data_IF_006818480324
#
_entry.id   IF_006818480324
#
_cell.length_a   1.000
_cell.length_b   1.000
_cell.length_c   1.000
_cell.angle_alpha   90.00
_cell.angle_beta   90.00
_cell.angle_gamma   90.00
#
_symmetry.space_group_name_H-M   'P 1'
#
loop_
_entity.id
_entity.type
_entity.pdbx_description
1 polymer ?
#
# COMPACT_ATOMS: atom_id res chain seq x y z
N UNK A 1 7.83 3.66 3.63
CA UNK A 1 8.10 2.25 3.48
C UNK A 1 7.66 1.69 5.40
N UNK A 2 6.41 1.07 5.45
CA UNK A 2 6.21 0.25 6.78
C UNK A 2 6.04 -1.04 6.33
N UNK A 3 5.76 -1.64 7.64
CA UNK A 3 5.89 -3.42 8.32
C UNK A 3 5.25 -3.49 9.45
N UNK A 4 3.78 -4.19 9.40
CA UNK A 4 3.29 -4.08 10.61
C UNK A 4 3.45 -6.14 11.18
N UNK A 5 3.17 -6.78 11.94
CA UNK A 5 3.22 -8.26 12.26
C UNK A 5 2.16 -8.47 13.54
N UNK A 6 1.38 -8.85 12.91
CA UNK A 6 -0.02 -9.68 13.85
C UNK A 6 0.65 -10.16 15.05
N UNK A 7 0.09 -9.76 16.10
CA UNK A 7 0.76 -10.31 17.90
C UNK A 7 -0.94 -12.05 17.69
N UNK A 8 -0.19 -13.21 17.73
CA UNK A 8 -0.70 -13.92 18.40
C UNK A 8 -1.59 -14.10 20.13
N UNK A 9 -2.08 -14.91 20.28
CA UNK A 9 -3.05 -14.53 21.65
C UNK A 9 -1.62 -15.16 22.54
N UNK A 10 -0.41 -15.95 22.24
CA UNK A 10 0.27 -16.14 23.06
C UNK A 10 1.13 -15.49 23.54
N UNK A 11 1.56 -14.28 22.56
CA UNK A 11 2.68 -13.22 22.27
C UNK A 11 2.27 -12.07 23.33
N UNK A 12 0.77 -12.08 23.72
CA UNK A 12 -0.33 -10.99 23.97
C UNK A 12 -0.04 -10.98 25.62
N UNK A 13 -0.09 -12.38 26.38
CA UNK A 13 0.31 -12.80 27.80
C UNK A 13 1.71 -12.57 27.73
N UNK A 14 2.41 -12.43 27.30
CA UNK A 14 4.26 -12.49 27.86
C UNK A 14 4.34 -10.81 28.42
N UNK A 15 3.87 -10.24 28.28
CA UNK A 15 3.87 -8.51 28.20
C UNK A 15 3.28 -8.53 29.81
N UNK A 16 2.23 -9.44 30.51
CA UNK A 16 1.46 -8.91 31.36
C UNK A 16 1.82 -10.16 32.96
N UNK A 17 2.88 -10.90 32.79
CA UNK A 17 3.94 -11.48 33.59
C UNK A 17 4.93 -10.62 34.91
N UNK A 18 5.13 -9.43 34.68
CA UNK A 18 6.03 -9.00 35.08
C UNK A 18 5.10 -7.77 35.70
N UNK A 19 4.78 -7.19 36.11
CA UNK A 19 3.95 -6.05 37.42
C UNK A 19 2.68 -7.16 38.58
N UNK A 20 2.90 -6.53 39.73
CA UNK A 20 2.96 -6.23 40.60
C UNK A 20 3.24 -7.37 41.86
N UNK A 21 4.47 -6.88 42.75
CA UNK A 21 4.55 -6.86 44.40
C UNK A 21 4.02 -5.52 44.68
N UNK A 22 3.61 -4.97 45.14
CA UNK A 22 2.91 -4.15 46.39
C UNK A 22 1.85 -3.82 47.08
N UNK A 23 1.65 -4.46 48.28
CA UNK A 23 0.25 -4.42 48.74
C UNK A 23 0.53 -2.93 48.94
N UNK A 24 -1.27 -2.26 48.86
CA UNK A 24 -1.59 -1.67 50.31
C UNK A 24 -3.29 -1.83 50.22
N UNK A 25 -3.76 -2.58 51.52
CA UNK A 25 -4.94 -2.21 51.63
C UNK A 25 -5.60 -1.18 52.33
N UNK A 26 -6.86 -1.04 51.89
CA UNK A 26 -8.08 -0.23 53.15
C UNK A 26 -9.40 -0.67 52.17
N UNK A 27 -10.12 -1.55 52.86
CA UNK A 27 -11.36 -1.71 52.46
C UNK A 27 -12.62 -1.25 53.02
N UNK A 28 -13.98 -1.61 52.81
CA UNK A 28 -15.33 -1.47 53.04
C UNK A 28 -15.79 -0.66 52.14
N UNK A 29 -17.47 -0.78 51.93
CA UNK A 29 -18.18 -2.09 51.95
C UNK A 29 -19.48 -1.65 51.27
N UNK A 30 -20.73 -2.22 51.49
CA UNK A 30 -22.30 -2.03 50.50
C UNK A 30 -22.11 -2.08 49.41
N UNK A 31 -23.62 -2.81 49.14
CA UNK A 31 -24.62 -4.04 49.08
C UNK A 31 -25.22 -4.11 48.14
N UNK A 32 -25.77 -5.06 48.08
CA UNK A 32 -26.58 -5.77 46.67
C UNK A 32 -28.37 -5.50 46.70
N UNK A 33 -29.09 -5.64 45.92
CA UNK A 33 -30.34 -5.75 45.48
C UNK A 33 -31.04 -4.58 44.49
N UNK A 34 -31.87 -4.84 43.85
CA UNK A 34 -32.92 -6.06 43.56
C UNK A 34 -33.31 -6.07 41.98
N UNK A 35 -34.41 -7.39 42.05
CA UNK A 35 -34.83 -7.40 40.48
C UNK A 35 -36.23 -6.28 40.50
N UNK A 36 -37.00 -6.49 39.70
CA UNK A 36 -38.54 -6.53 38.97
C UNK A 36 -38.37 -6.02 37.82
N UNK A 37 -39.27 -7.50 37.80
CA UNK A 37 -39.73 -8.11 36.19
C UNK A 37 -41.36 -7.01 35.75
N UNK A 38 -41.92 -6.96 34.25
CA UNK A 38 -42.45 -7.18 33.71
C UNK A 38 -43.62 -6.38 32.93
N UNK A 39 -43.85 -6.58 31.24
CA UNK A 39 -44.95 -7.68 31.01
C UNK A 39 -45.97 -7.31 30.03
N UNK A 40 -45.66 -8.11 28.72
CA UNK A 40 -46.26 -8.46 27.45
C UNK A 40 -47.10 -6.86 26.92
N UNK A 41 -47.00 -7.38 25.29
CA UNK A 41 -48.11 -8.34 25.43
C UNK A 41 -47.96 -8.67 23.35
N UNK A 42 -48.59 -9.64 22.77
CA UNK A 42 -48.71 -10.54 21.69
C UNK A 42 -49.76 -9.54 20.99
N UNK A 43 -49.41 -10.10 19.59
CA UNK A 43 -50.67 -10.10 18.88
C UNK A 43 -50.31 -10.63 17.47
N UNK A 44 -50.31 -11.89 16.56
CA UNK A 44 -50.40 -12.44 15.64
C UNK A 44 -51.50 -12.13 15.19
N UNK A 45 -51.75 -11.54 13.67
CA UNK A 45 -53.00 -12.22 12.99
C UNK A 45 -52.37 -12.13 11.49
N UNK A 46 -52.86 -12.94 10.39
CA UNK A 46 -52.51 -13.39 8.89
C UNK A 46 -53.34 -13.25 7.92
N UNK A 47 -53.04 -12.67 7.05
CA UNK A 47 -53.10 -12.82 5.60
C UNK A 47 -54.33 -11.54 4.60
N UNK A 48 -53.99 -11.24 3.78
CA UNK A 48 -54.54 -11.32 2.64
C UNK A 48 -53.00 -10.51 1.13
N UNK A 49 -53.77 -11.13 0.71
CA UNK A 49 -52.65 -11.36 -0.94
C UNK A 49 -54.16 -10.87 -1.95
N UNK A 50 -54.09 -9.11 -2.33
CA UNK A 50 -54.37 -8.36 -3.12
C UNK A 50 -53.22 -7.69 -4.40
N UNK A 51 -52.89 -8.09 -5.38
CA UNK A 51 -52.20 -7.06 -6.23
C UNK A 51 -53.09 -6.22 -6.81
N UNK A 52 -52.72 -4.99 -7.22
CA UNK A 52 -52.56 -4.84 -8.82
C UNK A 52 -51.30 -3.28 -8.63
N UNK A 53 -50.93 -3.38 -9.96
CA UNK A 53 -49.59 -2.18 -10.18
C UNK A 53 -49.58 -1.11 -9.80
N UNK A 54 -48.61 -0.28 -9.13
CA UNK A 54 -47.94 0.49 -9.60
C UNK A 54 -46.25 1.20 -9.32
N UNK A 55 -45.61 1.62 -10.60
CA UNK A 55 -44.71 2.47 -11.03
C UNK A 55 -43.31 2.02 -10.76
N UNK A 56 -42.20 1.41 -11.97
CA UNK A 56 -40.99 0.71 -11.13
C UNK A 56 -40.34 2.11 -11.56
N UNK A 57 -40.71 2.81 -10.54
CA UNK A 57 -39.40 4.16 -10.54
C UNK A 57 -37.91 3.33 -10.03
N UNK A 58 -36.86 3.49 -10.94
CA UNK A 58 -35.97 3.07 -10.61
C UNK A 58 -35.11 3.86 -9.26
N UNK A 59 -34.81 3.18 -8.39
CA UNK A 59 -33.90 4.06 -6.89
C UNK A 59 -33.03 4.68 -7.72
N UNK A 60 -32.24 5.56 -8.11
CA UNK A 60 -31.65 6.79 -8.36
C UNK A 60 -30.67 6.33 -6.82
N UNK A 61 -29.62 5.62 -6.95
CA UNK A 61 -28.61 5.64 -6.27
C UNK A 61 -27.81 7.12 -5.85
N UNK A 62 -28.20 7.91 -5.01
CA UNK A 62 -27.36 9.33 -4.51
C UNK A 62 -26.08 8.68 -4.36
N UNK A 63 -25.66 9.53 -5.60
CA UNK A 63 -24.46 9.64 -5.71
C UNK A 63 -23.50 10.65 -4.46
N UNK A 64 -22.90 10.06 -3.31
CA UNK A 64 -22.92 11.18 -2.59
C UNK A 64 -21.04 11.56 -2.89
N UNK A 65 -20.85 12.68 -2.56
CA UNK A 65 -19.65 12.88 -2.77
C UNK A 65 -18.50 12.20 -3.01
N UNK A 66 -18.41 11.47 -1.48
CA UNK A 66 -17.29 10.40 -1.43
C UNK A 66 -16.92 9.16 -2.47
N UNK A 67 -18.36 9.16 -3.09
CA UNK A 67 -18.19 8.14 -4.05
C UNK A 67 -18.09 8.12 -5.39
N UNK A 68 -17.40 9.77 -5.55
CA UNK A 68 -16.35 10.40 -6.45
C UNK A 68 -15.50 10.34 -6.39
N UNK A 69 -14.70 9.63 -5.35
CA UNK A 69 -13.55 10.34 -5.42
C UNK A 69 -12.84 8.48 -5.35
N UNK A 70 -13.28 7.51 -5.27
CA UNK A 70 -13.35 5.95 -5.58
C UNK A 70 -13.20 5.71 -7.36
N UNK A 71 -14.55 6.42 -7.79
CA UNK A 71 -14.60 6.55 -9.05
C UNK A 71 -13.90 7.38 -9.99
N UNK A 72 -13.57 8.46 -9.52
CA UNK A 72 -11.89 8.79 -10.04
C UNK A 72 -10.74 8.30 -10.65
N UNK A 73 -10.35 7.50 -9.56
CA UNK A 73 -8.88 6.98 -9.21
C UNK A 73 -9.54 5.71 -10.07
N UNK A 74 -10.15 4.45 -10.13
CA UNK A 74 -10.60 3.64 -10.97
C UNK A 74 -10.59 4.12 -12.32
N UNK A 75 -11.28 5.23 -12.66
CA UNK A 75 -11.21 5.67 -14.05
C UNK A 75 -10.25 6.17 -14.41
N UNK A 76 -8.91 6.90 -13.83
CA UNK A 76 -7.74 7.24 -13.77
C UNK A 76 -7.35 6.25 -14.19
N UNK A 77 -7.25 4.89 -13.28
CA UNK A 77 -6.31 3.50 -13.57
C UNK A 77 -7.18 2.78 -14.81
N UNK A 78 -7.90 2.50 -15.08
CA UNK A 78 -8.37 1.88 -16.47
C UNK A 78 -7.87 3.12 -18.03
N UNK A 79 -8.12 3.93 -17.93
CA UNK A 79 -7.58 4.93 -18.94
C UNK A 79 -6.37 4.91 -19.03
N UNK A 80 -5.37 4.55 -18.38
CA UNK A 80 -4.00 4.47 -18.69
C UNK A 80 -3.83 3.55 -19.43
N UNK A 81 -3.16 3.47 -20.45
CA UNK A 81 -3.00 2.25 -21.74
C UNK A 81 -1.82 1.70 -21.37
N UNK A 82 -1.84 0.47 -21.28
CA UNK A 82 -0.74 -0.19 -21.16
C UNK A 82 0.29 -0.34 -22.25
N UNK A 83 0.90 0.86 -21.97
CA UNK A 83 2.34 0.86 -22.89
C UNK A 83 3.36 -0.04 -22.85
N UNK A 84 3.88 -0.97 -23.73
CA UNK A 84 4.60 -2.30 -23.51
C UNK A 84 5.73 -1.81 -23.06
N UNK A 85 6.55 -2.61 -22.25
CA UNK A 85 7.98 -2.43 -21.91
C UNK A 85 8.84 -1.33 -22.70
N UNK A 86 8.82 -1.55 -24.43
CA UNK A 86 9.81 -0.58 -24.98
C UNK A 86 9.58 1.25 -25.02
N UNK A 87 8.09 1.22 -24.77
CA UNK A 87 7.73 2.43 -24.40
C UNK A 87 8.30 2.95 -22.53
N UNK A 88 7.91 2.10 -21.73
CA UNK A 88 8.30 2.55 -20.14
C UNK A 88 9.87 2.99 -20.59
N UNK A 89 10.38 2.46 -21.13
CA UNK A 89 12.11 2.60 -20.84
C UNK A 89 12.35 3.93 -21.76
N UNK A 90 11.49 4.69 -22.16
CA UNK A 90 11.67 6.06 -23.10
C UNK A 90 10.73 6.88 -22.00
N UNK A 91 10.27 6.50 -21.06
CA UNK A 91 10.21 7.37 -19.60
C UNK A 91 11.09 8.05 -19.26
N UNK A 92 10.59 9.89 -18.96
CA UNK A 92 11.79 10.55 -18.17
C UNK A 92 12.39 10.17 -17.12
N UNK A 93 11.25 9.27 -16.02
CA UNK A 93 11.04 8.51 -14.71
C UNK A 93 11.22 7.05 -14.72
N UNK A 94 12.18 6.48 -15.65
CA UNK A 94 12.71 5.09 -16.21
C UNK A 94 13.42 4.49 -15.01
N UNK A 95 14.12 5.29 -14.65
CA UNK A 95 15.04 4.78 -13.22
C UNK A 95 14.35 4.92 -11.97
N UNK A 96 13.76 5.60 -11.57
CA UNK A 96 12.74 6.18 -10.47
C UNK A 96 12.10 5.06 -10.76
N UNK A 97 11.43 4.34 -11.60
CA UNK A 97 10.38 3.32 -11.52
C UNK A 97 11.06 1.76 -11.40
N UNK A 98 12.18 1.64 -11.68
CA UNK A 98 13.23 0.49 -11.36
C UNK A 98 13.13 0.45 -10.03
N UNK A 99 13.90 1.81 -9.39
CA UNK A 99 13.93 1.97 -8.05
C UNK A 99 13.20 1.47 -7.13
N UNK A 100 12.00 2.32 -7.46
CA UNK A 100 10.67 2.13 -6.81
C UNK A 100 10.30 0.28 -7.13
N UNK A 101 10.71 -0.34 -8.21
CA UNK A 101 10.70 -1.53 -8.18
C UNK A 101 11.38 -2.46 -7.22
N UNK A 102 12.42 -2.26 -7.29
CA UNK A 102 13.99 -2.18 -6.19
C UNK A 102 13.76 -2.20 -4.64
N UNK A 103 12.85 -1.65 -4.40
CA UNK A 103 12.64 -1.01 -3.06
C UNK A 103 11.54 -2.60 -2.63
N UNK A 104 10.88 -1.91 -3.68
CA UNK A 104 9.51 -3.39 -3.40
C UNK A 104 9.62 -4.66 -3.43
N UNK A 105 10.97 -5.06 -4.63
CA UNK A 105 11.74 -6.23 -4.31
C UNK A 105 11.80 -6.95 -3.49
N UNK A 106 13.12 -5.73 -2.75
CA UNK A 106 13.65 -6.15 -1.01
C UNK A 106 12.61 -6.17 -0.43
N UNK A 107 11.90 -5.43 0.24
CA UNK A 107 10.71 -5.28 0.93
C UNK A 107 9.98 -7.13 1.03
N UNK A 108 9.44 -7.18 -0.43
CA UNK A 108 8.79 -8.25 0.05
C UNK A 108 9.80 -9.68 -0.15
N UNK A 109 11.08 -9.88 -0.71
CA UNK A 109 11.80 -10.65 0.27
C UNK A 109 12.18 -11.13 0.94
N UNK A 110 12.85 -10.03 2.20
CA UNK A 110 12.72 -9.79 3.37
C UNK A 110 11.81 -10.05 4.32
N UNK A 111 10.34 -10.01 3.46
CA UNK A 111 9.24 -10.74 4.58
C UNK A 111 8.80 -12.40 4.05
N UNK A 112 9.24 -12.91 2.81
CA UNK A 112 8.98 -13.79 2.55
C UNK A 112 10.02 -14.56 3.10
N UNK A 113 11.14 -14.05 3.52
CA UNK A 113 11.87 -14.51 4.32
C UNK A 113 12.00 -15.12 6.07
N UNK A 114 11.21 -13.96 6.23
CA UNK A 114 10.75 -13.86 7.48
C UNK A 114 9.28 -14.86 7.88
N UNK A 115 8.48 -15.35 6.78
CA UNK A 115 7.52 -15.79 6.71
C UNK A 115 7.86 -17.19 6.45
N UNK A 116 8.94 -17.82 5.69
CA UNK A 116 9.08 -18.89 5.65
C UNK A 116 9.76 -19.96 6.87
N UNK A 117 10.45 -19.43 7.51
CA UNK A 117 10.92 -19.67 8.66
C UNK A 117 9.88 -20.44 9.21
N UNK A 118 8.78 -20.12 9.94
CA UNK A 118 7.54 -20.57 10.17
C UNK A 118 6.59 -21.05 9.40
N UNK A 119 6.53 -20.98 8.02
CA UNK A 119 5.46 -21.70 7.02
C UNK A 119 6.02 -21.88 6.01
N UNK A 120 5.55 -23.31 5.81
CA UNK A 120 5.60 -24.33 4.61
C UNK A 120 5.18 -23.73 3.42
N UNK A 121 3.64 -23.12 3.33
CA UNK A 121 3.25 -23.11 2.18
C UNK A 121 3.03 -21.40 2.82
N UNK A 122 2.82 -20.41 1.44
CA UNK A 122 2.91 -18.72 1.74
C UNK A 122 1.27 -18.52 1.15
N UNK A 123 0.68 -18.16 1.96
CA UNK A 123 -0.53 -17.04 1.21
C UNK A 123 -0.70 -15.57 1.01
N UNK A 124 -0.36 -15.02 -0.04
CA UNK A 124 -0.07 -13.53 -0.29
C UNK A 124 -2.11 -12.66 -0.85
N UNK A 125 -2.39 -12.05 0.24
CA UNK A 125 -3.19 -10.97 -0.31
C UNK A 125 -2.24 -9.59 -0.75
N UNK A 126 -2.44 -9.16 -2.51
CA UNK A 126 -2.05 -8.01 -3.07
C UNK A 126 -2.85 -6.74 -3.45
N UNK A 127 -2.84 -6.26 -2.41
CA UNK A 127 -4.15 -5.20 -2.09
C UNK A 127 -4.18 -3.61 -2.97
N UNK A 128 -4.86 -3.23 -3.91
CA UNK A 128 -4.32 -2.28 -4.58
C UNK A 128 -3.36 -3.15 -5.98
N UNK A 129 -3.48 -4.30 -6.22
CA UNK A 129 -2.43 -4.58 -7.08
C UNK A 129 -2.08 -4.42 -8.48
N UNK A 130 -2.84 -3.45 -8.95
CA UNK A 130 -2.97 -2.78 -10.14
C UNK A 130 -2.88 -3.90 -11.27
N UNK A 131 -2.35 -3.04 -12.62
CA UNK A 131 -1.68 -4.61 -13.26
C UNK A 131 -1.16 -5.21 -13.40
N UNK A 132 -0.90 -5.64 -11.85
CA UNK A 132 0.18 -6.45 -11.62
C UNK A 132 1.54 -6.87 -11.60
N UNK A 133 2.08 -5.40 -11.41
CA UNK A 133 3.63 -5.41 -11.15
C UNK A 133 4.28 -5.85 -10.66
N UNK A 134 3.93 -6.17 -9.40
CA UNK A 134 4.53 -7.37 -8.34
C UNK A 134 4.44 -9.10 -8.47
N UNK A 135 3.54 -9.21 -9.86
CA UNK A 135 3.35 -10.66 -9.97
C UNK A 135 4.90 -11.40 -10.05
N UNK A 136 5.64 -11.13 -10.95
CA UNK A 136 6.94 -11.50 -10.91
C UNK A 136 7.98 -11.36 -9.58
N UNK A 137 7.67 -10.86 -8.73
CA UNK A 137 8.07 -10.83 -7.48
C UNK A 137 7.84 -11.62 -6.71
N UNK A 138 6.50 -11.98 -6.45
CA UNK A 138 5.47 -13.09 -5.97
C UNK A 138 6.52 -14.59 -6.92
N UNK A 139 6.55 -14.64 -7.96
CA UNK A 139 6.75 -15.75 -8.73
C UNK A 139 8.21 -16.11 -7.98
N UNK A 140 9.18 -15.37 -8.18
CA UNK A 140 10.40 -15.38 -7.54
C UNK A 140 10.50 -16.15 -5.94
N UNK A 141 9.51 -15.09 -5.33
CA UNK A 141 8.94 -15.32 -3.78
C UNK A 141 8.82 -16.82 -3.86
N UNK A 142 8.21 -17.52 -4.75
CA UNK A 142 7.75 -18.97 -4.80
C UNK A 142 6.99 -18.82 -3.60
N UNK A 143 5.91 -18.13 -3.70
CA UNK A 143 4.44 -18.36 -2.84
C UNK A 143 3.45 -19.54 -3.33
N UNK A 144 2.68 -19.79 -2.68
CA UNK A 144 1.72 -21.02 -3.48
C UNK A 144 0.66 -20.45 -4.04
N UNK A 145 -0.18 -19.24 -3.32
CA UNK A 145 -1.29 -18.93 -3.41
C UNK A 145 -1.28 -17.20 -2.87
N UNK A 146 -1.63 -16.76 -4.53
CA UNK A 146 -1.80 -15.31 -4.67
C UNK A 146 -3.24 -14.47 -4.71
N UNK A 147 -3.95 -13.30 -4.00
CA UNK A 147 -5.19 -13.38 -4.06
C UNK A 147 -4.88 -11.38 -4.22
N UNK A 148 -5.12 -10.96 -5.42
CA UNK A 148 -5.01 -9.59 -6.11
C UNK A 148 -6.29 -8.76 -5.75
N UNK A 149 -6.42 -7.74 -5.61
CA UNK A 149 -7.69 -7.32 -5.60
C UNK A 149 -6.98 -5.67 -5.71
N UNK A 150 -8.16 -4.92 -6.17
CA UNK A 150 -7.95 -3.51 -6.93
C UNK A 150 -9.52 -3.20 -7.31
N UNK A 151 -9.85 -1.76 -7.27
CA UNK A 151 -11.09 -1.16 -7.66
C UNK A 151 -10.96 -1.00 -9.24
N UNK A 152 -10.13 -1.29 -9.92
CA UNK A 152 -10.27 -0.76 -10.94
C UNK A 152 -10.08 -1.53 -12.12
N UNK A 153 -11.19 -2.56 -12.74
CA UNK A 153 -11.74 -4.04 -12.88
C UNK A 153 -10.87 -3.71 -14.31
N UNK A 154 -9.98 -3.14 -15.02
CA UNK A 154 -9.43 -3.29 -16.34
C UNK A 154 -8.11 -3.43 -16.31
N UNK A 155 -7.62 -2.89 -14.28
CA UNK A 155 -6.41 -3.14 -14.00
C UNK A 155 -6.21 -4.67 -13.71
N UNK A 156 -7.27 -4.87 -12.70
CA UNK A 156 -7.56 -6.32 -12.76
C UNK A 156 -7.79 -7.71 -14.15
N UNK A 157 -8.52 -7.08 -15.42
CA UNK A 157 -8.55 -8.01 -16.63
C UNK A 157 -6.88 -8.10 -16.81
N UNK A 158 -6.30 -7.08 -16.90
CA UNK A 158 -4.61 -7.11 -17.00
C UNK A 158 -3.81 -7.57 -16.68
N UNK A 159 -4.05 -7.99 -15.32
CA UNK A 159 -2.99 -8.58 -13.88
C UNK A 159 -3.52 -9.87 -14.03
N UNK A 160 -4.53 -10.46 -14.39
CA UNK A 160 -5.10 -11.61 -14.98
C UNK A 160 -4.35 -11.93 -16.10
N UNK A 161 -4.49 -11.69 -16.85
CA UNK A 161 -3.73 -11.85 -18.26
C UNK A 161 -2.47 -12.11 -18.04
N UNK A 162 -1.68 -11.03 -17.43
CA UNK A 162 -0.19 -10.92 -16.93
C UNK A 162 0.65 -12.67 -16.22
N UNK A 163 -0.68 -12.70 -15.21
CA UNK A 163 -0.59 -13.85 -14.88
C UNK A 163 -0.65 -14.99 -15.70
N UNK A 164 -2.22 -14.79 -16.31
CA UNK A 164 -1.70 -16.10 -17.36
C UNK A 164 -0.68 -16.57 -18.21
N UNK A 165 -0.44 -15.42 -18.96
CA UNK A 165 0.96 -15.42 -19.45
C UNK A 165 2.31 -15.86 -18.95
N UNK A 166 2.36 -15.57 -17.67
CA UNK A 166 3.68 -15.49 -16.99
C UNK A 166 3.52 -17.43 -16.27
N UNK A 167 2.15 -17.98 -16.45
CA UNK A 167 2.01 -19.42 -16.56
C UNK A 167 2.62 -20.32 -18.21
N UNK A 168 1.78 -19.49 -18.89
CA UNK A 168 2.32 -20.24 -20.31
C UNK A 168 3.43 -20.63 -20.80
N UNK A 169 4.26 -19.72 -20.60
CA UNK A 169 5.84 -19.18 -20.71
C UNK A 169 6.64 -19.82 -19.81
N UNK A 170 6.39 -20.45 -18.69
CA UNK A 170 6.72 -20.99 -17.48
C UNK A 170 7.09 -22.62 -18.18
N UNK A 171 8.36 -22.91 -17.27
CA UNK A 171 8.77 -24.47 -18.05
C UNK A 171 7.28 -25.45 -17.00
N UNK A 172 6.79 -26.29 -17.67
CA UNK A 172 6.36 -27.53 -16.95
C UNK A 172 6.51 -27.97 -15.29
N UNK A 173 7.60 -27.73 -14.89
CA UNK A 173 8.33 -27.65 -13.80
C UNK A 173 8.04 -26.41 -12.95
N UNK A 174 8.29 -25.21 -13.45
CA UNK A 174 8.03 -24.20 -12.64
C UNK A 174 6.35 -24.40 -11.97
N UNK A 175 6.83 -24.49 -10.65
CA UNK A 175 5.87 -24.24 -9.81
C UNK A 175 5.02 -22.54 -9.54
N UNK A 176 4.18 -22.26 -10.31
CA UNK A 176 3.28 -20.96 -10.11
C UNK A 176 2.52 -21.32 -8.94
N UNK A 177 2.50 -20.36 -8.37
CA UNK A 177 0.90 -19.98 -7.00
C UNK A 177 0.04 -19.81 -8.17
N UNK A 178 -1.57 -20.49 -7.32
CA UNK A 178 -2.59 -20.22 -7.76
C UNK A 178 -2.74 -18.99 -7.28
N UNK A 179 -4.16 -18.36 -7.99
CA UNK A 179 -4.68 -16.84 -8.35
C UNK A 179 -5.97 -16.57 -8.01
N UNK A 180 -6.45 -15.65 -7.47
CA UNK A 180 -7.94 -15.46 -6.99
C UNK A 180 -7.64 -14.00 -8.11
N UNK A 181 -8.35 -12.88 -8.51
CA UNK A 181 -8.13 -11.85 -8.83
C UNK A 181 -9.84 -11.62 -8.46
N UNK A 182 -10.08 -9.56 -7.68
CA UNK A 182 -10.92 -9.71 -7.04
C UNK A 182 -11.20 -7.90 -7.50
N UNK A 183 -12.34 -7.32 -8.08
CA UNK A 183 -12.50 -6.31 -8.44
C UNK A 183 -13.14 -5.44 -7.19
N UNK A 184 -12.96 -5.08 -6.37
CA UNK A 184 -13.32 -3.79 -5.24
C UNK A 184 -12.86 -3.05 -4.74
N UNK A 185 -14.11 -2.47 -4.53
CA UNK A 185 -13.44 -1.02 -3.61
C UNK A 185 -12.94 -1.58 -2.04
N UNK A 186 -11.93 -1.83 -2.08
CA UNK A 186 -11.32 -2.54 -0.86
C UNK A 186 -11.51 -1.35 0.36
N UNK A 187 -11.73 -0.11 0.24
CA UNK A 187 -11.97 0.74 1.59
C UNK A 187 -13.43 1.05 1.75
N UNK A 188 -14.14 0.84 0.45
CA UNK A 188 -15.97 0.48 0.89
C UNK A 188 -16.65 -0.95 1.23
N UNK A 189 -15.71 -1.99 0.76
CA UNK A 189 -16.45 -3.48 0.19
C UNK A 189 -15.50 -4.28 1.49
N UNK A 190 -16.21 -5.28 2.12
CA UNK A 190 -15.34 -6.52 2.87
C UNK A 190 -14.77 -7.49 1.99
N UNK A 191 -13.68 -7.26 1.86
CA UNK A 191 -13.30 -8.78 0.83
C UNK A 191 -13.15 -10.14 1.16
N UNK A 192 -13.73 -10.22 2.60
CA UNK A 192 -13.84 -12.06 2.87
C UNK A 192 -15.59 -12.24 2.35
N UNK A 193 -16.30 -11.33 2.20
CA UNK A 193 -17.37 -11.81 1.18
C UNK A 193 -17.07 -12.00 -0.12
N UNK A 194 -16.02 -11.76 -0.91
CA UNK A 194 -15.44 -11.78 -1.82
C UNK A 194 -14.68 -13.15 -2.32
N UNK A 195 -14.11 -13.74 -0.94
CA UNK A 195 -13.23 -14.94 -1.37
C UNK A 195 -13.71 -15.96 -1.98
N UNK A 196 -13.20 -16.83 -2.61
CA UNK A 196 -13.40 -17.80 -2.94
C UNK A 196 -13.78 -18.92 -1.73
N UNK A 197 -12.73 -18.76 -1.26
CA UNK A 197 -13.17 -19.66 0.01
C UNK A 197 -13.15 -18.00 1.64
N UNK A 198 -13.99 -18.84 2.13
CA UNK A 198 -14.63 -18.21 2.84
C UNK A 198 -14.05 -18.17 4.42
N UNK A 199 -12.78 -19.06 4.60
CA UNK A 199 -11.90 -19.34 5.37
C UNK A 199 -10.57 -19.26 5.52
N UNK A 200 -9.88 -18.89 3.64
CA UNK A 200 -8.96 -18.26 3.50
C UNK A 200 -8.32 -16.94 4.42
N UNK A 201 -7.16 -17.60 4.91
CA UNK A 201 -6.34 -16.35 5.65
C UNK A 201 -4.79 -16.51 4.85
N UNK A 202 -3.96 -15.46 5.23
CA UNK A 202 -3.20 -14.91 4.26
C UNK A 202 -1.58 -15.25 5.45
N UNK A 203 -0.51 -15.11 5.09
CA UNK A 203 0.32 -14.92 5.75
C UNK A 203 1.32 -13.56 5.43
N UNK A 204 1.11 -13.07 4.55
CA UNK A 204 1.18 -11.28 4.05
C UNK A 204 -0.09 -10.42 3.08
N UNK A 205 -0.02 -9.91 3.89
CA UNK A 205 -0.90 -8.12 3.18
C UNK A 205 -0.26 -7.65 2.68
N UNK A 206 0.05 -6.94 1.10
CA UNK A 206 0.69 -6.03 1.05
C UNK A 206 0.14 -5.13 0.30
N UNK A 207 0.45 -3.72 0.10
CA UNK A 207 -0.51 -2.41 -0.07
C UNK A 207 0.40 -1.87 -0.17
N UNK A 208 0.94 -1.34 -1.79
CA UNK A 208 2.04 -0.90 -2.43
C UNK A 208 1.09 -0.05 -3.23
N UNK A 209 1.42 1.98 -2.52
CA UNK A 209 1.45 2.48 -3.13
C UNK A 209 -0.13 3.05 -3.03
N UNK A 210 -1.09 2.88 -2.35
CA UNK A 210 -2.55 2.25 -2.03
C UNK A 210 -2.86 2.88 -0.76
N UNK A 211 -2.51 2.83 0.49
CA UNK A 211 -2.97 3.32 1.63
C UNK A 211 -3.83 4.56 1.56
N UNK A 212 -2.93 5.28 1.26
CA UNK A 212 -3.51 6.87 1.24
C UNK A 212 -4.93 7.41 0.49
N UNK A 213 -4.66 6.05 -0.15
CA UNK A 213 -6.48 6.38 -0.92
C UNK A 213 -7.71 6.40 -0.41
N UNK A 214 -7.44 5.45 0.64
CA UNK A 214 -8.34 4.89 1.85
C UNK A 214 -8.96 6.01 2.96
N UNK A 215 -7.84 7.12 3.03
CA UNK A 215 -7.89 8.41 4.19
C UNK A 215 -8.95 9.43 3.42
N UNK A 216 -9.65 9.12 2.63
CA UNK A 216 -10.61 10.11 2.32
C UNK A 216 -11.80 9.67 3.81
N UNK A 217 -12.14 9.17 4.75
CA UNK A 217 -12.65 9.23 5.67
C UNK A 217 -12.10 7.94 6.58
N UNK A 218 -12.71 7.91 8.07
CA UNK A 218 -12.37 7.56 9.13
C UNK A 218 -12.93 5.50 8.98
N UNK A 219 -14.13 6.06 8.69
CA UNK A 219 -14.95 3.97 7.87
C UNK A 219 -14.11 3.45 6.49
N UNK A 220 -13.80 4.07 5.91
CA UNK A 220 -12.95 3.96 4.59
C UNK A 220 -11.38 3.41 5.21
N UNK A 221 -10.65 4.41 5.74
CA UNK A 221 -9.67 3.78 6.07
C UNK A 221 -9.37 2.81 6.93
N UNK A 222 -10.48 2.42 7.96
CA UNK A 222 -10.73 1.15 9.19
C UNK A 222 -11.17 0.15 8.28
N UNK A 223 -12.27 0.29 7.18
CA UNK A 223 -12.63 -0.84 6.17
C UNK A 223 -11.22 -1.31 4.98
N UNK A 224 -10.25 -0.51 4.77
CA UNK A 224 -9.01 -0.95 4.31
C UNK A 224 -8.27 -1.60 4.96
N UNK A 225 -7.88 -0.93 6.34
CA UNK A 225 -7.10 -1.94 7.45
C UNK A 225 -7.87 -3.17 7.76
N UNK A 226 -9.09 -3.22 7.85
CA UNK A 226 -9.90 -4.83 8.20
C UNK A 226 -9.11 -5.92 6.88
N UNK A 227 -9.64 -5.02 6.06
CA UNK A 227 -9.21 -5.88 4.60
C UNK A 227 -8.12 -6.57 4.57
N UNK A 228 -6.84 -5.64 4.97
CA UNK A 228 -5.65 -6.27 4.96
C UNK A 228 -5.12 -6.74 6.60
N UNK A 229 -5.58 -6.74 7.39
CA UNK A 229 -5.33 -7.37 8.80
C UNK A 229 -5.70 -8.12 9.11
N UNK A 230 -7.31 -8.05 9.22
CA UNK A 230 -8.30 -9.20 9.73
C UNK A 230 -8.12 -10.86 9.47
N UNK A 231 -7.58 -11.13 8.19
CA UNK A 231 -7.28 -12.77 7.76
C UNK A 231 -5.98 -12.41 7.73
N UNK A 232 -4.92 -11.86 8.43
CA UNK A 232 -3.57 -12.63 8.47
C UNK A 232 -3.77 -13.87 9.58
N UNK A 233 -2.96 -14.26 9.47
CA UNK A 233 -2.57 -15.53 10.54
C UNK A 233 -1.52 -14.99 11.67
N UNK A 234 -1.96 -15.28 12.74
CA UNK A 234 -0.83 -15.23 13.74
C UNK A 234 0.33 -15.05 13.40
N UNK A 235 1.23 -14.09 13.59
CA UNK A 235 2.90 -13.49 12.71
C UNK A 235 2.59 -13.41 11.63
N UNK A 236 1.52 -13.21 10.93
CA UNK A 236 1.61 -12.60 9.79
C UNK A 236 2.05 -11.21 9.49
N UNK A 237 2.29 -10.91 8.21
CA UNK A 237 2.99 -9.31 8.09
C UNK A 237 1.47 -8.44 7.35
N UNK A 238 1.78 -7.18 7.51
CA UNK A 238 0.86 -5.96 7.06
C UNK A 238 2.22 -5.42 6.46
N UNK A 239 2.54 -5.10 5.14
CA UNK A 239 3.70 -4.53 3.96
C UNK A 239 3.20 -3.36 3.44
N UNK A 240 3.58 -2.15 3.06
CA UNK A 240 2.92 -1.27 2.41
C UNK A 240 4.18 0.10 1.88
N UNK A 241 3.70 0.99 0.91
CA UNK A 241 4.56 1.75 0.91
C UNK A 241 3.06 3.22 0.45
N UNK A 242 3.65 4.13 1.41
CA UNK A 242 2.40 5.29 1.56
C UNK A 242 3.36 6.51 1.46
N UNK A 243 3.31 8.17 1.07
CA UNK A 243 3.67 9.18 1.72
C UNK A 243 4.31 9.48 2.42
N UNK A 244 4.63 10.31 3.24
CA UNK A 244 5.14 10.28 4.23
C UNK A 244 4.83 12.23 4.42
N UNK A 245 3.34 11.86 5.76
CA UNK A 245 3.02 13.35 5.71
C UNK A 245 3.61 14.50 6.60
N UNK A 246 4.71 14.37 6.92
CA UNK A 246 6.30 14.69 8.08
C UNK A 246 6.66 15.36 6.34
N UNK A 247 7.00 14.78 5.74
CA UNK A 247 8.14 15.09 4.38
C UNK A 247 7.25 15.87 3.60
N UNK A 248 5.72 15.80 3.11
CA UNK A 248 4.84 16.07 2.82
C UNK A 248 4.44 17.80 3.22
N UNK A 249 4.38 17.75 4.50
CA UNK A 249 3.88 19.01 5.25
C UNK A 249 5.25 19.90 5.54
N UNK A 250 6.52 19.59 5.41
CA UNK A 250 7.05 20.53 5.49
C UNK A 250 7.71 20.52 4.29
N UNK A 251 7.45 20.04 3.08
CA UNK A 251 7.92 20.97 1.75
C UNK A 251 6.62 21.77 1.53
N UNK A 252 5.46 21.45 1.56
CA UNK A 252 4.61 22.45 1.74
C UNK A 252 4.40 23.94 2.27
N UNK A 253 4.48 23.69 3.63
CA UNK A 253 4.64 24.47 4.72
C UNK A 253 6.24 25.42 3.85
N UNK A 254 6.77 24.76 3.69
CA UNK A 254 8.11 26.05 2.90
C UNK A 254 8.04 26.35 1.81
N UNK A 255 6.45 26.18 0.82
CA UNK A 255 6.86 26.92 -0.10
C UNK A 255 5.96 28.00 -0.35
N UNK A 256 6.39 28.97 -1.08
CA UNK A 256 5.04 30.19 -1.25
C UNK A 256 3.44 29.76 -1.69
N UNK A 257 3.31 28.96 -1.82
CA UNK A 257 1.99 28.65 -2.25
C UNK A 257 1.18 27.06 -1.90
N UNK A 258 0.18 27.02 -2.18
CA UNK A 258 -0.68 25.52 -1.61
C UNK A 258 0.23 24.14 -2.88
N UNK A 259 1.22 24.44 -3.42
CA UNK A 259 1.58 23.63 -4.03
C UNK A 259 3.52 23.40 -3.99
N UNK A 260 3.69 22.37 -3.93
CA UNK A 260 5.36 22.42 -4.51
C UNK A 260 5.63 20.91 -5.66
N UNK A 261 6.95 21.00 -5.97
CA UNK A 261 6.88 20.08 -7.04
C UNK A 261 7.88 20.25 -7.84
N UNK A 262 8.62 19.89 -9.07
CA UNK A 262 9.34 20.04 -10.11
C UNK A 262 9.33 19.47 -11.65
N UNK A 263 10.18 19.10 -12.43
CA UNK A 263 9.75 19.00 -13.41
C UNK A 263 9.11 17.13 -13.80
N UNK A 264 8.98 16.41 -12.78
CA UNK A 264 8.80 14.97 -12.71
C UNK A 264 7.45 14.73 -11.57
N UNK A 265 7.42 15.68 -10.65
CA UNK A 265 6.34 15.63 -9.47
C UNK A 265 5.49 17.07 -8.96
N UNK A 266 4.20 17.01 -8.91
CA UNK A 266 3.68 17.80 -8.09
C UNK A 266 2.77 17.50 -7.52
N UNK A 267 2.52 18.20 -6.05
CA UNK A 267 1.36 18.43 -4.55
C UNK A 267 1.21 19.43 -4.94
N UNK A 268 -0.24 19.69 -4.70
CA UNK A 268 -1.18 20.50 -4.54
C UNK A 268 -2.36 20.42 -3.43
N UNK A 269 -2.11 20.72 -2.62
CA UNK A 269 -3.41 21.01 -1.49
C UNK A 269 -4.40 21.65 -1.28
N UNK A 270 -5.42 21.50 -1.47
CA UNK A 270 -6.53 22.58 -1.08
C UNK A 270 -5.69 23.58 -0.64
N UNK A 271 -5.52 23.85 0.89
CA UNK A 271 -4.98 24.44 2.04
C UNK A 271 -4.14 24.17 3.01
N UNK A 272 -3.49 24.97 2.98
CA UNK A 272 -2.07 24.70 4.12
C UNK A 272 -2.61 25.44 5.80
N UNK A 273 -1.61 25.08 6.49
CA UNK A 273 -2.00 25.07 7.74
C UNK A 273 -3.18 24.47 9.18
N UNK A 274 -4.17 23.45 8.08
CA UNK A 274 -5.02 23.02 8.61
C UNK A 274 -4.72 21.50 7.92
N UNK A 275 -4.72 20.55 8.62
CA UNK A 275 -4.33 18.90 8.33
C UNK A 275 -5.10 18.11 8.94
N UNK A 276 -6.27 18.01 8.47
CA UNK A 276 -7.28 16.85 9.17
C UNK A 276 -6.85 15.35 9.10
N UNK A 277 -7.24 14.75 10.51
CA UNK A 277 -6.82 13.42 10.07
C UNK A 277 -7.63 12.53 9.15
N UNK A 278 -8.15 12.82 8.72
CA UNK A 278 -8.96 12.11 7.29
C UNK A 278 -9.60 13.43 6.34
N UNK A 279 -9.68 12.92 5.19
CA UNK A 279 -10.05 14.01 4.16
C UNK A 279 -8.87 15.20 4.03
N UNK A 280 -7.52 14.73 4.37
CA UNK A 280 -6.97 16.12 3.66
C UNK A 280 -6.39 16.08 2.62
N UNK A 281 -6.97 16.03 1.60
CA UNK A 281 -6.99 16.31 0.21
C UNK A 281 -5.76 16.75 -0.66
N UNK A 282 -4.98 16.49 -1.63
CA UNK A 282 -3.93 16.41 -2.45
C UNK A 282 -4.04 16.37 -3.60
N UNK A 283 -3.92 16.78 -4.60
CA UNK A 283 -4.03 15.86 -6.15
C UNK A 283 -2.21 16.26 -5.84
N UNK A 284 -2.04 14.44 -6.45
CA UNK A 284 -0.55 13.85 -6.54
C UNK A 284 -0.31 13.81 -8.21
N UNK A 285 0.64 14.84 -8.58
CA UNK A 285 0.57 14.45 -10.57
C UNK A 285 2.31 13.84 -10.11
N UNK A 286 2.29 12.91 -10.83
CA UNK A 286 3.48 12.11 -11.22
C UNK A 286 3.51 11.88 -12.92
N UNK A 287 5.32 12.54 -13.51
CA UNK A 287 4.93 12.15 -14.89
C UNK A 287 4.53 10.60 -15.58
N UNK A 288 3.81 10.74 -16.74
CA UNK A 288 3.35 9.67 -17.24
C UNK A 288 2.80 8.61 -16.29
N UNK A 289 2.83 8.54 -14.87
CA UNK A 289 2.37 7.38 -14.14
C UNK A 289 0.72 8.04 -13.35
N UNK A 290 0.71 9.22 -13.31
CA UNK A 290 -0.71 9.33 -11.97
C UNK A 290 -0.79 10.85 -11.89
N UNK A 291 -2.04 11.25 -11.76
CA UNK A 291 -2.87 12.51 -11.94
C UNK A 291 -4.56 12.15 -10.90
N UNK A 292 -3.84 11.87 -9.69
CA UNK A 292 -5.67 11.75 -9.17
C UNK A 292 -5.30 12.56 -7.47
N UNK A 293 -6.54 12.42 -7.07
CA UNK A 293 -6.51 13.12 -5.57
C UNK A 293 -5.98 12.32 -4.70
N UNK A 294 -5.10 11.94 -3.99
CA UNK A 294 -4.94 11.24 -2.57
C UNK A 294 -5.05 12.00 -1.07
N UNK A 295 -5.03 11.52 -0.09
CA UNK A 295 -4.90 11.78 1.58
C UNK A 295 -3.64 11.87 2.14
N UNK A 296 -3.74 12.88 3.14
CA UNK A 296 -2.39 12.89 3.27
C UNK A 296 -2.48 11.77 4.90
N UNK A 297 -1.26 10.93 5.36
CA UNK A 297 -1.24 9.83 6.07
C UNK A 297 -0.57 10.01 7.15
N UNK A 298 -1.02 10.55 8.44
CA UNK A 298 -0.55 10.89 9.72
C UNK A 298 -0.39 9.26 10.13
N UNK A 299 1.09 8.97 10.20
CA UNK A 299 1.78 7.64 10.13
C UNK A 299 1.18 7.38 11.99
N UNK A 300 1.68 7.92 13.06
CA UNK A 300 1.07 7.67 14.19
C UNK A 300 -0.57 7.27 14.39
N UNK A 301 -1.34 8.00 13.71
CA UNK A 301 -2.80 7.79 13.56
C UNK A 301 -2.87 6.65 12.67
N UNK A 302 -2.13 5.90 11.59
CA UNK A 302 -2.67 4.66 11.23
C UNK A 302 -1.96 3.46 12.02
N UNK A 303 -1.02 3.86 12.24
CA UNK A 303 -0.54 2.78 13.72
C UNK A 303 -1.13 2.60 15.08
N UNK A 304 -2.51 3.72 15.67
CA UNK A 304 -2.89 3.31 16.45
C UNK A 304 -4.34 2.63 15.74
N UNK A 305 -4.93 3.12 14.43
CA UNK A 305 -5.74 1.78 14.32
C UNK A 305 -5.80 0.52 13.74
N UNK A 306 -4.18 0.51 13.28
CA UNK A 306 -4.06 -0.89 12.92
C UNK A 306 -4.07 -1.79 14.25
N UNK A 307 -3.58 -1.27 15.55
CA UNK A 307 -3.95 -2.25 16.90
C UNK A 307 -5.12 -2.92 16.78
N UNK A 308 -6.01 -2.45 16.20
CA UNK A 308 -7.47 -2.24 16.60
C UNK A 308 -7.67 -3.87 15.71
N UNK A 309 -6.47 -4.30 15.37
CA UNK A 309 -6.71 -5.74 14.42
C UNK A 309 -5.36 -6.69 15.02
N UNK A 310 -4.73 -5.77 16.35
CA UNK A 310 -3.72 -6.74 17.11
C UNK A 310 -2.63 -6.62 16.18
N UNK A 311 -2.45 -5.56 15.40
CA UNK A 311 -1.20 -5.59 14.73
C UNK A 311 0.05 -4.58 15.28
N UNK A 312 1.04 -4.79 15.53
CA UNK A 312 1.91 -4.13 16.02
C UNK A 312 3.35 -3.84 14.89
N UNK A 313 3.63 -2.40 15.15
CA UNK A 313 4.49 -2.28 14.26
C UNK A 313 5.91 -2.76 14.41
N UNK A 314 6.58 -3.08 13.30
CA UNK A 314 8.25 -3.83 13.62
C UNK A 314 8.86 -2.62 13.31
N UNK A 315 8.81 -1.69 11.90
CA UNK A 315 9.26 -0.80 11.48
C UNK A 315 8.96 0.37 10.85
N UNK A 316 8.51 1.64 10.59
CA UNK A 316 8.83 2.27 9.49
C UNK A 316 10.00 3.20 9.27
N UNK A 317 10.48 3.40 8.11
CA UNK A 317 11.50 3.85 7.49
C UNK A 317 10.94 4.52 6.04
N UNK A 318 11.49 5.58 6.12
CA UNK A 318 11.41 6.45 4.77
C UNK A 318 12.14 5.56 3.47
N UNK A 319 12.18 5.80 2.43
CA UNK A 319 12.54 5.16 1.32
C UNK A 319 14.25 5.47 0.96
N UNK A 320 15.02 6.85 1.81
CA UNK A 320 16.06 6.69 1.66
C UNK A 320 16.68 6.10 2.99
N UNK A 321 16.08 5.94 4.00
CA UNK A 321 16.73 5.27 5.47
C UNK A 321 16.44 3.81 5.01
N UNK A 322 15.80 3.12 3.91
CA UNK A 322 15.80 1.91 3.73
C UNK A 322 16.65 1.53 2.70
N UNK A 323 17.14 2.10 1.51
CA UNK A 323 17.79 2.41 0.75
C UNK A 323 19.05 2.09 1.40
N UNK A 324 19.41 3.26 2.29
CA UNK A 324 21.21 3.14 2.97
C UNK A 324 20.96 1.97 3.58
N UNK A 325 19.98 1.40 3.84
CA UNK A 325 20.45 0.14 4.98
C UNK A 325 20.41 -0.93 4.24
N UNK A 326 19.61 -1.20 2.93
CA UNK A 326 19.61 -2.12 2.36
C UNK A 326 20.98 -2.38 1.05
N UNK A 327 21.06 -1.11 0.57
CA UNK A 327 22.01 -1.41 -0.26
C UNK A 327 23.34 -2.10 0.12
N UNK A 328 23.74 -1.92 1.26
CA UNK A 328 24.81 -2.61 2.28
C UNK A 328 25.01 -3.89 2.17
N UNK A 329 23.60 -4.91 1.67
CA UNK A 329 24.06 -6.03 1.58
C UNK A 329 24.30 -6.24 -0.10
N UNK A 330 24.87 -7.42 -0.30
CA UNK A 330 25.65 -7.55 -2.00
C UNK A 330 24.42 -8.23 -2.69
N UNK A 331 23.72 -8.67 -2.29
CA UNK A 331 22.32 -9.27 -3.39
C UNK A 331 21.57 -8.54 -3.92
N UNK A 332 21.55 -7.33 -2.53
CA UNK A 332 20.67 -6.52 -2.81
C UNK A 332 21.04 -5.22 -3.95
N UNK A 333 21.98 -4.85 -3.54
CA UNK A 333 22.80 -4.05 -4.36
C UNK A 333 23.75 -4.65 -6.04
N UNK A 334 23.88 -6.11 -6.13
CA UNK A 334 23.68 -6.68 -7.43
C UNK A 334 21.98 -6.82 -7.71
N UNK A 335 20.92 -6.77 -7.31
CA UNK A 335 19.72 -6.63 -8.29
C UNK A 335 19.66 -5.34 -8.27
N UNK A 336 19.69 -4.04 -7.88
CA UNK A 336 19.75 -3.11 -8.08
C UNK A 336 20.32 -2.66 -9.57
N UNK A 337 21.77 -3.10 -9.65
CA UNK A 337 22.26 -3.32 -10.78
C UNK A 337 21.73 -3.70 -12.15
N UNK A 338 21.32 -4.89 -11.88
CA UNK A 338 20.31 -5.86 -12.83
C UNK A 338 19.28 -4.77 -12.77
N UNK A 339 18.66 -4.45 -12.25
CA UNK A 339 17.09 -3.72 -12.48
C UNK A 339 17.52 -2.00 -13.33
N UNK A 340 18.40 -1.87 -13.01
CA UNK A 340 18.96 -0.40 -13.59
C UNK A 340 17.90 0.65 -12.96
N UNK A 341 18.19 0.32 -11.45
CA UNK A 341 17.26 1.16 -10.55
C UNK A 341 18.42 2.23 -10.43
N UNK A 342 18.97 2.83 -10.54
CA UNK A 342 19.91 3.93 -10.35
C UNK A 342 20.56 4.39 -12.37
N UNK A 343 20.33 5.45 -12.66
CA UNK A 343 21.27 5.93 -13.75
C UNK A 343 22.90 5.87 -13.54
N UNK A 344 23.37 5.27 -14.56
CA UNK A 344 24.86 5.42 -14.53
C UNK A 344 25.25 7.02 -14.89
N UNK A 345 26.43 7.74 -13.97
CA UNK A 345 26.58 8.97 -14.36
C UNK A 345 28.48 9.01 -13.94
N UNK A 346 28.97 9.57 -14.80
CA UNK A 346 28.60 9.89 -16.01
C UNK A 346 28.12 9.04 -17.38
N UNK A 347 27.05 9.55 -18.38
CA UNK A 347 26.81 8.57 -19.10
C UNK A 347 27.61 7.86 -19.80
N UNK A 348 27.70 6.63 -20.61
CA UNK A 348 28.22 6.27 -21.34
C UNK A 348 28.59 6.97 -22.76
N UNK A 349 29.27 6.58 -23.78
CA UNK A 349 29.48 7.36 -25.37
C UNK A 349 28.38 7.50 -26.23
N UNK A 350 27.42 6.26 -25.66
CA UNK A 350 25.77 6.10 -26.24
C UNK A 350 25.11 5.90 -25.43
N UNK A 351 25.04 6.41 -24.11
CA UNK A 351 23.84 6.92 -23.50
C UNK A 351 23.38 8.85 -23.35
N UNK A 352 22.40 8.71 -23.03
CA UNK A 352 22.07 9.86 -22.62
C UNK A 352 20.97 9.98 -21.03
N UNK A 353 21.72 11.55 -20.90
CA UNK A 353 20.89 11.29 -18.91
C UNK A 353 19.28 11.26 -19.56
N UNK A 354 18.39 10.80 -18.08
CA UNK A 354 17.23 11.19 -18.17
C UNK A 354 16.70 12.67 -18.05
N UNK A 355 17.35 13.32 -17.81
CA UNK A 355 17.21 14.86 -17.76
C UNK A 355 18.59 15.45 -18.48
N UNK A 356 18.74 16.83 -19.52
CA UNK A 356 19.50 17.39 -19.64
C UNK A 356 19.16 18.78 -18.84
N UNK A 357 18.03 18.83 -18.26
CA UNK A 357 18.16 19.81 -17.12
C UNK A 357 19.25 20.92 -16.65
N UNK A 358 19.35 21.87 -16.64
CA UNK A 358 21.19 22.07 -15.77
C UNK A 358 20.73 22.29 -13.93
N UNK A 359 21.53 21.35 -13.73
CA UNK A 359 21.74 20.74 -12.12
C UNK A 359 21.14 20.03 -11.41
N UNK A 360 20.86 19.19 -12.43
CA UNK A 360 19.97 17.84 -12.19
C UNK A 360 21.12 16.83 -11.44
N UNK A 361 22.65 17.03 -12.13
CA UNK A 361 23.59 15.93 -11.23
C UNK A 361 24.35 16.40 -11.02
N UNK A 362 24.24 18.10 -10.27
CA UNK A 362 25.09 18.67 -9.61
C UNK A 362 26.04 17.90 -8.74
N UNK A 363 25.05 16.92 -7.76
CA UNK A 363 25.65 16.08 -6.49
C UNK A 363 26.46 14.92 -6.95
N UNK A 364 25.97 14.54 -8.00
CA UNK A 364 27.10 13.51 -8.96
C UNK A 364 28.38 13.63 -9.58
N UNK A 365 28.40 15.31 -10.03
CA UNK A 365 29.19 15.69 -10.39
C UNK A 365 30.53 16.06 -9.53
N UNK A 366 29.76 16.83 -8.28
CA UNK A 366 30.49 16.49 -6.92
C UNK A 366 31.01 15.60 -6.52
N UNK A 367 30.29 14.37 -6.23
CA UNK A 367 31.30 13.48 -6.16
C UNK A 367 32.20 12.74 -6.99
N UNK A 368 31.78 12.80 -8.37
CA UNK A 368 32.66 12.33 -9.39
C UNK A 368 34.20 12.97 -9.34
N UNK A 369 33.96 14.22 -9.23
CA UNK A 369 35.33 15.00 -8.92
C UNK A 369 36.18 14.90 -7.96
N UNK A 370 35.89 14.13 -7.15
CA UNK A 370 36.64 13.38 -5.57
C UNK A 370 37.48 12.39 -7.01
N UNK A 371 38.72 12.00 -6.75
CA UNK A 371 39.87 11.15 -7.61
C UNK A 371 39.49 9.85 -6.77
N UNK A 372 39.25 10.37 -5.46
CA UNK A 372 39.10 8.15 -4.74
C UNK A 372 37.36 7.96 -4.96
N UNK A 373 36.76 8.77 -5.82
CA UNK A 373 35.36 7.91 -6.52
C UNK A 373 35.53 6.96 -7.55
N UNK A 374 35.50 5.58 -7.56
CA UNK A 374 34.86 4.81 -7.87
C UNK A 374 34.13 5.24 -9.08
N UNK A 375 34.37 5.39 -10.52
CA UNK A 375 33.64 5.38 -11.55
C UNK A 375 33.24 4.05 -12.36
N UNK A 376 32.15 3.86 -12.88
CA UNK A 376 31.08 5.24 -13.49
C UNK A 376 30.30 5.02 -11.64
N UNK A 377 29.67 6.08 -11.69
CA UNK A 377 28.57 6.36 -10.20
C UNK A 377 27.06 5.97 -11.11
N UNK A 378 26.12 5.43 -9.77
CA UNK A 378 24.88 5.04 -9.66
C UNK A 378 23.85 6.18 -8.96
N UNK A 379 23.04 7.10 -9.40
CA UNK A 379 22.52 8.20 -8.88
C UNK A 379 20.67 8.09 -9.74
N UNK A 380 19.82 8.64 -9.24
CA UNK A 380 18.93 9.21 -9.83
C UNK A 380 19.37 10.63 -10.21
N UNK A 381 18.32 11.52 -11.01
CA UNK A 381 18.00 13.00 -11.17
C UNK A 381 17.51 13.60 -9.84
N UNK A 382 18.67 15.07 -9.84
CA UNK A 382 17.13 15.68 -8.59
C UNK A 382 16.27 15.15 -8.31
N UNK A 383 15.75 15.56 -9.50
CA UNK A 383 14.16 15.85 -9.78
C UNK A 383 13.48 14.38 -9.14
N UNK A 384 14.18 13.68 -9.55
CA UNK A 384 13.43 12.03 -9.37
C UNK A 384 13.98 11.37 -7.69
N UNK A 385 15.01 12.23 -7.37
CA UNK A 385 15.11 12.11 -5.95
C UNK A 385 14.22 12.80 -4.98
N UNK A 386 13.74 13.75 -5.28
CA UNK A 386 12.70 14.83 -4.39
C UNK A 386 11.71 14.11 -4.85
N UNK A 387 11.12 13.25 -5.85
CA UNK A 387 10.26 13.30 -5.77
C UNK A 387 9.64 11.47 -5.18
N UNK A 388 11.44 10.63 -5.02
CA UNK A 388 11.00 9.46 -4.38
C UNK A 388 10.79 9.52 -2.79
N UNK A 389 11.53 10.86 -2.43
CA UNK A 389 12.36 10.97 -1.19
C UNK A 389 10.95 11.70 -0.07
N UNK A 390 9.70 11.60 -1.40
CA UNK A 390 8.09 11.83 -0.23
C UNK A 390 7.40 10.43 0.31
N UNK A 391 8.12 9.27 0.61
CA UNK A 391 7.96 8.29 0.56
C UNK A 391 8.36 7.50 2.08
#
# INVERSE_FOLDING_TARGET
ILILKIIGLIEADSKYADRDVDQDSVGSAFDASQTSTSSSSSSSMKRRWDGDDEDHSSRKKQVTEESLHSQKVATHYNKLQECGLAERNKSRIVHMRNFNNWLKSVLIAEILDKVKERRREVTVLDLGCGKGGDLLKWKKGRIDKLVCADIAAVSIEQCQQRYNDMRRRGHPNDRTFSAQFITADCSRELLSGKLRDPELRFDVCSCQFVCHYSFESEQQADTMLRNACERLRPGGFFIGTTPDAYEMVKRLEASDSNSFGNEVFRVSFQKKGVYPLFGCQYDFSLEGVVNVPEFLVYFPLFEEMAKKYNMRLVYKKTFKEFFEEKVKDEKNKVLMQWMQALEQYPPDERGQLASDSPGEYDHAKRIAANPAARRPLGTLSKSEWEATSTW
#
